data_IF_102978049971
#
_entry.id   IF_102978049971
#
_cell.length_a   1.000
_cell.length_b   1.000
_cell.length_c   1.000
_cell.angle_alpha   90.00
_cell.angle_beta   90.00
_cell.angle_gamma   90.00
#
_symmetry.space_group_name_H-M   'P 1'
#
loop_
_entity.id
_entity.type
_entity.pdbx_description
1 polymer ?
#
# COMPACT_ATOMS: atom_id res chain seq x y z
N UNK A 1 -28.67 -50.91 -21.76
CA UNK A 1 -27.01 -50.20 -21.47
C UNK A 1 -27.19 -48.83 -21.23
N UNK A 2 -27.53 -48.06 -21.55
CA UNK A 2 -28.10 -46.02 -21.75
C UNK A 2 -27.59 -45.85 -19.98
N UNK A 3 -28.55 -46.74 -19.10
CA UNK A 3 -28.21 -45.50 -17.85
C UNK A 3 -26.66 -45.46 -17.03
N UNK A 4 -26.11 -47.01 -17.06
CA UNK A 4 -24.74 -47.10 -16.55
C UNK A 4 -24.24 -46.39 -17.44
N UNK A 5 -24.08 -46.02 -18.38
CA UNK A 5 -23.19 -44.70 -19.37
C UNK A 5 -23.68 -43.54 -18.85
N UNK A 6 -24.78 -42.83 -18.56
CA UNK A 6 -24.92 -41.64 -18.39
C UNK A 6 -24.49 -41.69 -16.66
N UNK A 7 -24.52 -42.40 -15.64
CA UNK A 7 -23.72 -42.28 -14.45
C UNK A 7 -22.14 -42.63 -14.72
N UNK A 8 -21.40 -43.48 -15.40
CA UNK A 8 -20.11 -43.09 -15.62
C UNK A 8 -20.06 -41.86 -16.12
N UNK A 9 -20.37 -41.19 -16.98
CA UNK A 9 -20.64 -40.11 -17.66
C UNK A 9 -20.33 -38.92 -16.85
N UNK A 10 -21.07 -39.03 -15.87
CA UNK A 10 -21.57 -37.70 -14.55
C UNK A 10 -20.60 -38.13 -13.70
N UNK A 11 -20.18 -39.13 -13.34
CA UNK A 11 -19.01 -39.27 -12.31
C UNK A 11 -17.73 -39.40 -12.93
N UNK A 12 -17.88 -39.31 -14.38
CA UNK A 12 -16.40 -39.22 -14.74
C UNK A 12 -16.05 -37.22 -14.87
N UNK A 13 -17.34 -36.85 -15.11
CA UNK A 13 -16.99 -35.14 -15.70
C UNK A 13 -16.97 -34.33 -14.20
N UNK A 14 -17.35 -35.11 -13.15
CA UNK A 14 -17.55 -34.53 -11.92
C UNK A 14 -15.95 -34.99 -11.38
N UNK A 15 -15.59 -35.59 -11.40
CA UNK A 15 -13.75 -36.17 -11.64
C UNK A 15 -13.07 -35.42 -11.83
N UNK A 16 -13.45 -35.08 -13.30
CA UNK A 16 -12.45 -34.23 -14.58
C UNK A 16 -12.16 -32.71 -13.87
N UNK A 17 -13.35 -32.11 -13.50
CA UNK A 17 -13.62 -30.50 -13.13
C UNK A 17 -12.88 -30.85 -11.84
N UNK A 18 -13.02 -31.56 -10.58
CA UNK A 18 -12.26 -31.80 -9.67
C UNK A 18 -10.86 -32.33 -9.77
N UNK A 19 -10.17 -32.58 -10.65
CA UNK A 19 -8.88 -32.84 -10.95
C UNK A 19 -8.56 -31.62 -11.71
N UNK A 20 -9.25 -31.44 -12.63
CA UNK A 20 -8.75 -29.42 -13.58
C UNK A 20 -8.34 -28.44 -12.56
N UNK A 21 -9.43 -28.22 -11.81
CA UNK A 21 -9.71 -27.31 -10.73
C UNK A 21 -8.02 -27.42 -9.69
N UNK A 22 -7.80 -28.86 -9.47
CA UNK A 22 -6.64 -29.38 -8.04
C UNK A 22 -5.30 -29.34 -9.31
N UNK A 23 -5.12 -29.39 -10.32
CA UNK A 23 -4.06 -29.40 -11.20
C UNK A 23 -4.04 -28.03 -11.83
N UNK A 24 -4.75 -27.19 -11.84
CA UNK A 24 -4.96 -26.06 -12.29
C UNK A 24 -4.46 -24.73 -11.56
N UNK A 25 -4.84 -25.15 -9.70
CA UNK A 25 -4.55 -24.52 -8.78
C UNK A 25 -2.80 -24.78 -8.29
N UNK A 26 -2.45 -26.03 -8.62
CA UNK A 26 -1.30 -26.28 -8.46
C UNK A 26 -0.22 -25.64 -9.17
N UNK A 27 -0.75 -26.11 -10.47
CA UNK A 27 -0.03 -25.16 -11.80
C UNK A 27 -0.43 -23.69 -11.57
N UNK A 28 -0.81 -22.71 -11.14
CA UNK A 28 -1.28 -21.78 -10.68
C UNK A 28 -0.17 -20.95 -9.83
N UNK A 29 -0.09 -21.60 -8.31
CA UNK A 29 0.13 -21.28 -7.58
C UNK A 29 1.91 -21.21 -8.05
N UNK A 30 2.50 -22.67 -8.22
CA UNK A 30 3.94 -22.86 -8.84
C UNK A 30 4.49 -22.23 -10.22
N UNK A 31 3.46 -21.44 -10.61
CA UNK A 31 4.11 -19.85 -12.12
C UNK A 31 4.15 -18.78 -11.74
N UNK A 32 3.00 -18.86 -10.62
CA UNK A 32 3.13 -17.30 -10.11
C UNK A 32 4.33 -16.22 -9.10
N UNK A 33 5.21 -16.26 -10.02
CA UNK A 33 6.29 -15.49 -9.07
C UNK A 33 6.08 -14.25 -8.39
N UNK A 34 6.48 -14.42 -6.79
CA UNK A 34 5.84 -13.33 -6.13
C UNK A 34 7.07 -12.31 -5.69
N UNK A 35 8.13 -12.22 -7.23
CA UNK A 35 8.77 -11.20 -7.34
C UNK A 35 8.20 -9.62 -7.54
N UNK A 36 8.09 -8.77 -6.99
CA UNK A 36 8.17 -7.44 -7.03
C UNK A 36 9.08 -6.87 -8.02
N UNK A 37 8.31 -6.81 -9.29
CA UNK A 37 9.10 -6.09 -10.04
C UNK A 37 9.15 -4.55 -9.87
N UNK A 38 10.64 -4.45 -9.61
CA UNK A 38 10.67 -2.53 -9.20
C UNK A 38 10.74 -2.07 -11.22
N UNK A 39 9.57 -1.29 -10.69
CA UNK A 39 9.31 -0.40 -11.93
C UNK A 39 10.71 0.34 -12.30
N UNK A 40 11.15 0.49 -13.89
CA UNK A 40 11.92 1.00 -14.72
C UNK A 40 11.54 2.57 -14.54
N UNK A 41 11.84 3.85 -13.67
CA UNK A 41 11.79 4.95 -13.93
C UNK A 41 11.91 5.68 -15.15
N UNK A 42 11.08 6.32 -16.25
CA UNK A 42 11.82 6.92 -17.68
C UNK A 42 11.45 8.56 -16.98
N UNK A 43 12.80 8.99 -18.17
CA UNK A 43 12.45 10.71 -17.97
C UNK A 43 11.27 11.19 -18.77
N UNK A 44 10.55 12.45 -18.50
CA UNK A 44 9.89 13.16 -19.17
C UNK A 44 10.07 13.49 -21.05
N UNK A 45 11.48 13.95 -20.71
CA UNK A 45 11.92 14.10 -22.28
C UNK A 45 11.09 13.04 -23.00
N UNK A 46 11.69 12.15 -22.60
CA UNK A 46 11.89 10.22 -23.74
C UNK A 46 10.40 9.81 -23.63
N UNK A 47 9.29 10.57 -23.61
CA UNK A 47 7.52 10.59 -23.20
C UNK A 47 7.00 11.01 -24.74
N UNK A 48 6.22 10.26 -25.51
CA UNK A 48 5.61 10.48 -26.69
C UNK A 48 4.61 11.85 -26.55
N UNK A 49 4.18 12.42 -27.51
CA UNK A 49 2.79 13.90 -27.20
C UNK A 49 1.71 13.42 -26.77
N UNK A 50 1.12 12.43 -27.09
CA UNK A 50 0.05 11.71 -26.82
C UNK A 50 0.30 11.49 -25.05
N UNK A 51 0.79 10.52 -25.26
CA UNK A 51 1.49 10.27 -23.59
C UNK A 51 1.54 11.71 -22.67
N UNK A 52 2.65 12.61 -23.25
CA UNK A 52 2.33 14.06 -22.62
C UNK A 52 1.27 14.78 -22.08
N UNK A 53 0.18 14.34 -23.19
CA UNK A 53 -1.26 15.10 -23.18
C UNK A 53 -2.08 14.39 -22.04
N UNK A 54 -1.54 13.17 -21.91
CA UNK A 54 -2.25 12.67 -20.52
C UNK A 54 -2.18 12.54 -19.21
N UNK A 55 -0.57 13.37 -19.41
CA UNK A 55 -0.04 13.55 -17.37
C UNK A 55 -0.75 15.00 -18.03
N UNK A 56 -1.06 15.93 -18.41
CA UNK A 56 -1.34 17.22 -18.16
C UNK A 56 -1.96 17.51 -16.52
N UNK A 57 -3.22 16.66 -16.38
CA UNK A 57 -4.02 16.69 -15.38
C UNK A 57 -2.88 16.19 -13.93
N UNK A 58 -2.15 15.57 -14.48
CA UNK A 58 -1.32 14.80 -13.27
C UNK A 58 0.23 15.76 -12.58
N UNK A 59 0.00 17.05 -13.69
CA UNK A 59 1.07 18.38 -13.60
C UNK A 59 1.43 18.15 -11.41
N UNK A 60 2.81 18.36 -11.06
CA UNK A 60 2.49 18.99 -9.61
C UNK A 60 2.01 20.09 -9.57
N UNK A 61 1.63 20.57 -8.32
CA UNK A 61 0.54 21.12 -7.84
C UNK A 61 1.16 22.42 -7.42
N UNK A 62 2.51 22.19 -7.49
CA UNK A 62 3.69 23.76 -7.55
C UNK A 62 3.73 24.67 -8.74
N UNK A 63 3.19 23.81 -10.06
CA UNK A 63 2.94 24.32 -10.92
C UNK A 63 2.01 24.84 -11.42
N UNK A 64 0.38 24.42 -10.90
CA UNK A 64 -0.53 24.79 -11.18
C UNK A 64 -0.90 26.23 -10.17
N UNK A 65 -0.51 25.83 -8.88
CA UNK A 65 -0.85 26.83 -8.23
C UNK A 65 0.44 27.77 -7.56
N UNK A 66 0.34 29.23 -7.72
CA UNK A 66 1.93 29.77 -7.25
C UNK A 66 2.43 29.68 -5.84
N UNK A 67 1.31 29.55 -5.05
CA UNK A 67 1.57 29.64 -3.51
C UNK A 67 1.77 28.30 -2.67
N UNK A 68 2.94 27.17 -3.80
CA UNK A 68 2.86 25.43 -3.25
C UNK A 68 4.96 25.90 -3.40
N UNK A 69 5.36 25.52 -2.50
CA UNK A 69 6.55 25.86 -2.65
C UNK A 69 7.43 24.26 -3.36
N UNK A 70 8.05 24.24 -4.29
CA UNK A 70 8.94 23.10 -4.78
C UNK A 70 9.96 22.71 -3.15
N UNK A 71 9.90 21.84 -2.52
CA UNK A 71 10.17 20.87 -1.68
C UNK A 71 11.36 19.88 -2.21
N UNK A 72 12.21 20.13 -3.46
CA UNK A 72 13.17 19.15 -3.49
C UNK A 72 13.65 18.95 -2.59
N UNK A 73 14.77 19.68 -1.89
CA UNK A 73 15.87 19.70 -0.64
C UNK A 73 14.93 17.95 -0.02
N UNK A 74 13.60 18.48 0.54
CA UNK A 74 13.06 17.58 1.65
C UNK A 74 13.05 15.86 0.70
N UNK A 75 12.58 15.62 -0.47
CA UNK A 75 12.84 14.90 -1.24
C UNK A 75 13.80 14.07 -1.04
N UNK A 76 15.47 14.88 -1.42
CA UNK A 76 16.73 14.48 -1.13
C UNK A 76 16.98 14.12 0.31
N UNK A 77 16.73 14.49 0.90
CA UNK A 77 16.71 14.20 2.65
C UNK A 77 16.01 12.88 3.03
N UNK A 78 14.81 13.06 2.24
CA UNK A 78 14.25 11.55 2.50
C UNK A 78 14.32 10.67 1.58
N UNK A 79 15.19 10.22 0.82
CA UNK A 79 15.50 9.46 -0.32
C UNK A 79 16.83 8.79 0.69
N UNK A 80 17.92 9.98 0.80
CA UNK A 80 19.10 9.56 1.94
C UNK A 80 18.57 8.20 3.20
N UNK A 81 17.50 9.26 3.89
CA UNK A 81 16.91 8.25 5.34
C UNK A 81 16.21 7.34 5.06
N UNK A 82 15.76 6.85 3.82
CA UNK A 82 14.39 6.00 3.81
C UNK A 82 14.99 4.58 3.79
N UNK A 83 16.22 4.03 3.59
CA UNK A 83 16.80 2.65 4.13
C UNK A 83 16.89 2.41 5.78
N UNK A 84 16.80 4.01 6.21
CA UNK A 84 17.00 3.75 7.67
C UNK A 84 15.66 3.84 8.36
N UNK A 85 14.67 4.70 7.44
CA UNK A 85 13.17 5.20 7.77
C UNK A 85 12.59 3.99 7.66
N UNK A 86 12.43 2.76 6.60
CA UNK A 86 11.72 1.88 6.06
C UNK A 86 11.94 0.67 7.40
N UNK A 87 13.59 0.36 7.99
CA UNK A 87 13.69 -0.44 8.94
C UNK A 87 12.88 -0.40 10.51
N UNK A 88 12.77 1.36 10.58
CA UNK A 88 12.19 1.83 11.53
C UNK A 88 10.77 2.14 12.18
N UNK A 89 9.76 2.20 10.70
CA UNK A 89 8.74 2.17 10.18
C UNK A 89 8.59 0.75 10.57
N UNK A 90 9.02 -0.05 10.02
CA UNK A 90 8.10 -1.69 10.03
C UNK A 90 8.12 -2.38 11.04
N UNK A 91 9.37 -1.69 12.40
CA UNK A 91 10.00 -2.30 13.77
C UNK A 91 8.37 -1.78 14.56
N UNK A 92 8.40 -0.20 14.41
CA UNK A 92 7.08 -0.18 14.81
C UNK A 92 6.04 -0.52 14.43
N UNK A 93 5.00 -0.89 13.22
CA UNK A 93 4.46 -1.43 12.64
C UNK A 93 3.75 -2.93 13.39
N UNK A 94 5.44 -3.45 13.61
CA UNK A 94 5.17 -4.53 14.31
C UNK A 94 4.90 -5.13 15.75
N UNK A 95 5.70 -3.70 16.39
CA UNK A 95 5.24 -3.38 18.20
C UNK A 95 3.80 -2.66 17.92
N UNK A 96 3.38 -2.34 17.48
CA UNK A 96 2.21 -1.33 17.28
C UNK A 96 0.58 -2.65 16.76
N UNK A 97 1.34 -3.15 15.96
CA UNK A 97 0.39 -4.61 14.99
C UNK A 97 0.14 -5.65 16.04
N UNK A 98 1.24 -5.89 16.20
CA UNK A 98 0.86 -6.99 17.09
C UNK A 98 0.07 -7.29 18.65
N UNK A 99 -0.21 -6.21 19.32
CA UNK A 99 -0.83 -6.39 20.75
C UNK A 99 -2.53 -6.04 19.84
N UNK A 100 -2.67 -5.30 18.83
CA UNK A 100 -3.94 -5.25 18.24
C UNK A 100 -4.26 -6.87 17.67
N UNK A 101 -3.58 -7.45 16.88
CA UNK A 101 -3.90 -8.30 16.27
C UNK A 101 -3.95 -9.80 17.52
N UNK A 102 -4.01 -9.31 18.59
CA UNK A 102 -3.88 -10.15 19.85
C UNK A 102 -5.21 -10.49 20.51
N UNK A 103 -5.68 -9.16 20.81
CA UNK A 103 -6.92 -8.88 21.33
C UNK A 103 -7.86 -9.38 20.04
N UNK A 104 -7.78 -9.44 18.99
CA UNK A 104 -8.79 -9.45 18.14
C UNK A 104 -8.80 -11.26 17.35
N UNK A 105 -7.67 -11.49 17.63
CA UNK A 105 -7.54 -13.35 17.49
C UNK A 105 -8.51 -14.03 18.02
N UNK A 106 -9.02 -14.06 19.38
CA UNK A 106 -10.04 -14.43 19.87
C UNK A 106 -11.35 -15.07 19.18
N UNK A 107 -11.73 -13.20 18.76
CA UNK A 107 -12.65 -13.07 17.75
C UNK A 107 -13.08 -13.69 16.51
N UNK A 108 -12.39 -14.07 15.97
CA UNK A 108 -11.96 -14.68 14.80
C UNK A 108 -11.68 -16.38 14.45
N UNK A 109 -11.34 -16.91 15.67
CA UNK A 109 -10.66 -18.15 15.63
C UNK A 109 -9.93 -17.86 14.85
N UNK A 110 -8.68 -17.16 14.79
CA UNK A 110 -7.28 -17.11 14.21
C UNK A 110 -6.80 -18.34 15.56
N UNK A 111 -5.53 -18.91 15.57
CA UNK A 111 -4.75 -19.08 15.63
C UNK A 111 -3.30 -18.60 16.51
N UNK A 112 -2.77 -17.99 15.25
CA UNK A 112 -1.80 -16.97 15.30
C UNK A 112 -1.93 -15.96 14.32
N UNK A 113 -0.98 -15.15 14.24
CA UNK A 113 -0.92 -14.39 13.27
C UNK A 113 0.71 -13.73 13.05
N UNK A 114 1.39 -14.40 11.89
CA UNK A 114 2.69 -14.19 11.65
C UNK A 114 2.96 -13.17 10.61
N UNK A 115 4.24 -11.98 10.70
CA UNK A 115 5.04 -11.44 9.71
C UNK A 115 6.24 -12.17 9.26
N UNK A 116 5.82 -12.84 7.93
CA UNK A 116 6.97 -13.77 7.64
C UNK A 116 7.81 -12.39 6.52
N UNK A 117 7.19 -11.34 6.25
CA UNK A 117 8.19 -10.63 5.54
C UNK A 117 7.49 -8.82 5.62
N UNK A 118 8.30 -8.05 6.22
CA UNK A 118 8.06 -6.44 6.22
C UNK A 118 8.25 -5.89 6.14
N UNK A 119 8.24 -5.15 4.79
CA UNK A 119 9.11 -4.21 4.39
C UNK A 119 8.01 -2.96 3.17
N UNK A 120 8.24 -1.43 3.53
CA UNK A 120 7.59 -0.33 2.63
C UNK A 120 7.99 -0.69 0.86
N UNK A 121 9.56 -1.20 0.74
CA UNK A 121 9.92 -1.03 -0.37
C UNK A 121 10.51 -0.34 -0.59
N UNK A 122 11.43 -0.01 -1.35
CA UNK A 122 12.79 0.59 -2.08
C UNK A 122 12.49 2.28 -2.40
N UNK A 123 11.08 2.31 -2.62
CA UNK A 123 10.56 3.95 -3.60
C UNK A 123 10.04 4.81 -1.77
N UNK A 124 10.79 6.06 -1.61
CA UNK A 124 10.43 7.04 -0.97
C UNK A 124 8.78 7.66 -1.00
N UNK A 125 8.17 8.07 -0.02
CA UNK A 125 7.30 9.02 -0.09
C UNK A 125 7.68 10.32 -0.61
N UNK A 126 7.41 11.12 -1.35
CA UNK A 126 7.17 12.49 -2.14
C UNK A 126 6.53 13.71 -1.97
N UNK A 127 6.76 14.70 -1.71
CA UNK A 127 6.37 16.07 -1.49
C UNK A 127 6.45 16.56 -2.89
N UNK A 128 4.68 16.84 -3.49
CA UNK A 128 4.69 17.34 -4.69
C UNK A 128 4.63 18.58 -4.63
N UNK A 129 4.76 19.43 -2.87
CA UNK A 129 4.66 20.67 -2.69
C UNK A 129 4.47 20.94 -1.61
N UNK A 130 4.53 22.47 -0.96
CA UNK A 130 4.19 22.55 0.53
C UNK A 130 3.36 23.89 0.34
N UNK A 131 2.57 24.38 1.07
CA UNK A 131 1.98 25.35 1.40
C UNK A 131 2.34 25.73 3.04
N UNK A 132 2.71 26.94 2.92
CA UNK A 132 2.99 27.69 4.58
C UNK A 132 2.18 28.89 4.65
N UNK A 133 1.40 29.15 5.71
CA UNK A 133 0.69 29.97 6.23
C UNK A 133 1.19 30.70 7.11
N UNK A 134 1.23 32.06 6.91
CA UNK A 134 1.57 32.93 7.79
C UNK A 134 0.35 33.40 8.62
N UNK A 135 -0.06 32.85 9.77
CA UNK A 135 -1.15 33.97 10.64
C UNK A 135 -0.58 35.29 11.55
N UNK A 136 -1.87 35.54 11.73
CA UNK A 136 -1.47 36.76 12.63
C UNK A 136 -1.15 36.21 14.25
N UNK A 137 -1.97 34.82 14.53
CA UNK A 137 -1.34 33.95 15.77
C UNK A 137 -0.27 33.58 15.80
N UNK A 138 -0.05 33.23 17.00
CA UNK A 138 1.16 32.69 17.06
C UNK A 138 1.07 31.09 17.07
N UNK A 139 0.90 30.94 15.69
CA UNK A 139 0.87 29.57 15.26
C UNK A 139 1.40 29.19 13.49
N UNK A 140 2.19 28.41 13.45
CA UNK A 140 2.27 27.90 12.03
C UNK A 140 1.56 27.13 11.59
N UNK A 141 1.37 27.02 10.13
CA UNK A 141 0.40 26.09 9.50
C UNK A 141 0.75 25.57 8.20
N UNK A 142 1.51 24.42 8.12
CA UNK A 142 2.06 23.79 6.82
C UNK A 142 0.81 22.74 6.24
N UNK A 143 1.28 22.74 4.95
CA UNK A 143 0.04 22.02 4.27
C UNK A 143 1.06 20.97 2.80
N UNK A 144 1.90 19.97 3.06
CA UNK A 144 2.37 19.87 2.98
C UNK A 144 1.16 18.59 1.27
N UNK A 145 1.72 18.20 0.23
CA UNK A 145 0.95 17.32 -0.66
C UNK A 145 1.55 16.33 -0.53
N UNK A 146 1.51 15.16 -0.03
CA UNK A 146 2.25 14.04 -0.32
C UNK A 146 1.54 13.21 -1.29
N UNK A 147 2.83 12.17 -2.41
CA UNK A 147 2.17 11.09 -3.09
C UNK A 147 3.27 10.32 -2.68
N UNK A 148 2.80 8.99 -2.90
CA UNK A 148 4.02 7.96 -2.37
C UNK A 148 3.26 6.49 -3.40
N UNK A 149 4.19 6.06 -4.09
CA UNK A 149 4.13 4.63 -5.13
C UNK A 149 5.01 3.76 -4.32
N UNK A 150 4.97 3.05 -4.08
CA UNK A 150 5.93 2.06 -2.89
C UNK A 150 5.52 0.72 -3.69
N UNK A 151 6.70 0.00 -3.49
CA UNK A 151 6.69 -1.47 -3.96
C UNK A 151 7.09 -2.09 -2.69
N UNK A 152 6.21 -2.21 -1.84
CA UNK A 152 6.56 -3.09 -0.48
C UNK A 152 6.13 -4.94 -0.69
N UNK A 153 6.48 -5.62 0.36
CA UNK A 153 6.12 -6.20 0.25
C UNK A 153 6.17 -7.06 1.88
N UNK A 154 4.94 -6.95 2.01
CA UNK A 154 3.70 -7.30 3.34
C UNK A 154 3.55 -8.85 3.55
N UNK A 155 4.28 -9.34 3.75
CA UNK A 155 3.74 -11.12 3.69
C UNK A 155 3.03 -11.62 5.05
N UNK A 156 2.21 -11.68 5.17
CA UNK A 156 1.31 -12.27 6.70
C UNK A 156 0.77 -13.16 6.61
N UNK A 157 1.23 -14.38 7.37
CA UNK A 157 0.77 -15.91 7.57
C UNK A 157 -0.14 -15.59 8.56
N UNK A 158 -1.24 -15.94 8.20
CA UNK A 158 -2.72 -16.50 9.03
C UNK A 158 -2.58 -17.95 9.35
N UNK A 159 -2.61 -18.35 10.31
CA UNK A 159 -2.97 -19.72 11.32
C UNK A 159 -4.33 -20.00 11.59
N UNK A 160 -4.99 -21.01 11.05
CA UNK A 160 -6.28 -20.93 11.71
C UNK A 160 -7.10 -22.60 11.11
N UNK A 161 -7.02 -23.19 12.37
CA UNK A 161 -7.74 -24.75 11.50
C UNK A 161 -6.93 -25.52 11.31
N UNK A 162 -5.29 -25.87 11.51
CA UNK A 162 -4.48 -26.32 11.29
C UNK A 162 -4.12 -25.75 9.46
N UNK A 163 -4.67 -24.94 8.83
CA UNK A 163 -4.24 -24.21 7.51
C UNK A 163 -3.12 -22.95 8.00
N UNK A 164 -2.44 -22.85 7.03
CA UNK A 164 -1.81 -21.31 7.09
C UNK A 164 -1.65 -20.58 5.63
N UNK A 165 -3.08 -20.04 5.54
CA UNK A 165 -3.02 -18.53 3.92
C UNK A 165 -1.72 -17.85 4.57
N UNK A 166 -1.10 -17.42 3.38
CA UNK A 166 -0.56 -16.23 3.37
C UNK A 166 -1.35 -14.95 2.80
N UNK A 167 -1.22 -13.79 3.34
CA UNK A 167 -1.37 -12.48 2.19
C UNK A 167 -0.08 -11.85 2.30
N UNK A 168 -0.08 -11.24 0.67
CA UNK A 168 0.52 -10.66 0.50
C UNK A 168 0.27 -9.21 0.02
N UNK A 169 0.30 -8.14 0.60
CA UNK A 169 0.26 -6.31 0.36
C UNK A 169 1.66 -5.86 -1.22
N UNK A 170 1.23 -5.81 -2.01
CA UNK A 170 1.98 -5.40 -3.21
C UNK A 170 1.26 -3.97 -3.62
N UNK A 171 2.05 -3.06 -4.27
CA UNK A 171 1.91 -1.95 -5.33
C UNK A 171 1.15 -1.04 -4.49
N UNK A 172 1.40 -0.44 -3.17
CA UNK A 172 0.85 0.25 -2.50
C UNK A 172 0.72 1.72 -3.32
N UNK A 173 0.01 2.32 -3.12
CA UNK A 173 -0.21 3.94 -3.67
C UNK A 173 -0.90 4.78 -2.61
N UNK A 174 -0.33 5.73 -2.12
CA UNK A 174 -0.93 6.39 -1.31
C UNK A 174 -0.85 8.12 -1.50
N UNK A 175 -2.08 8.71 -1.56
CA UNK A 175 -1.93 10.32 -1.75
C UNK A 175 -2.52 10.94 -0.57
N UNK A 176 -1.79 11.97 0.23
CA UNK A 176 -2.61 12.28 1.19
C UNK A 176 -2.21 13.59 1.40
N UNK A 177 -2.68 14.65 1.48
CA UNK A 177 -3.02 16.41 2.01
C UNK A 177 -3.09 16.51 3.38
N UNK A 178 -2.04 16.36 4.28
CA UNK A 178 -2.16 16.52 5.86
C UNK A 178 -1.82 17.82 6.04
N UNK A 179 -3.09 18.84 6.96
CA UNK A 179 -2.28 19.91 7.30
C UNK A 179 -1.78 19.83 8.88
N UNK A 180 -0.47 20.49 9.15
CA UNK A 180 0.14 20.66 10.14
C UNK A 180 -0.15 21.55 10.89
N UNK A 181 -0.30 21.86 12.25
CA UNK A 181 -0.51 23.40 13.16
C UNK A 181 0.51 23.28 14.17
N UNK A 182 1.41 23.37 13.74
CA UNK A 182 2.62 24.17 15.54
C UNK A 182 2.15 25.14 16.43
N UNK A 183 1.29 24.71 17.61
CA UNK A 183 0.72 26.06 18.09
C UNK A 183 0.39 25.50 20.11
N UNK A 184 0.78 26.46 20.65
CA UNK A 184 1.02 27.79 20.25
C UNK A 184 2.50 27.87 20.23
N UNK A 185 3.34 29.06 19.34
CA UNK A 185 4.46 29.28 19.19
C UNK A 185 5.10 29.71 20.80
N UNK A 186 6.26 29.32 21.40
CA UNK A 186 6.48 30.11 22.35
C UNK A 186 8.42 29.98 22.20
N UNK A 187 8.51 31.19 23.32
CA UNK A 187 10.02 31.28 23.08
C UNK A 187 11.01 30.31 23.92
N UNK A 188 10.65 29.22 24.13
CA UNK A 188 11.53 28.18 24.76
C UNK A 188 11.40 26.80 23.31
N UNK A 189 12.56 26.00 23.22
CA UNK A 189 13.12 25.24 22.06
C UNK A 189 12.36 23.88 22.56
N UNK A 190 11.13 23.64 22.03
CA UNK A 190 11.40 23.47 20.69
C UNK A 190 10.75 24.40 19.69
N UNK A 191 10.07 25.68 20.18
CA UNK A 191 9.44 26.46 19.49
C UNK A 191 7.89 26.85 20.02
N UNK A 192 7.72 25.68 20.00
CA UNK A 192 5.62 25.50 20.24
C UNK A 192 5.73 24.18 21.39
N UNK A 193 4.39 24.46 21.39
CA UNK A 193 4.10 23.94 22.72
C UNK A 193 3.09 21.93 22.19
N UNK A 194 2.43 22.29 21.01
CA UNK A 194 1.69 21.06 20.48
C UNK A 194 1.90 21.21 18.90
N UNK A 195 1.59 20.14 18.51
CA UNK A 195 1.76 19.67 17.16
C UNK A 195 0.40 18.98 16.73
N UNK A 196 -0.87 19.57 15.91
CA UNK A 196 -1.61 19.13 15.72
C UNK A 196 -1.85 18.54 13.61
N UNK A 197 -2.31 17.52 13.68
CA UNK A 197 -1.80 17.42 12.25
C UNK A 197 -3.21 16.41 12.02
N UNK A 198 -4.28 17.13 10.49
CA UNK A 198 -5.65 17.36 10.33
C UNK A 198 -5.44 16.48 8.91
N UNK A 199 -5.83 15.31 7.94
CA UNK A 199 -6.28 15.74 6.69
C UNK A 199 -7.12 16.26 6.12
N UNK A 200 -6.80 16.70 5.55
CA UNK A 200 -7.91 18.05 4.46
C UNK A 200 -9.02 17.50 3.58
N UNK A 201 -8.11 16.49 2.82
CA UNK A 201 -9.10 16.06 1.93
C UNK A 201 -9.04 13.77 2.87
N UNK A 202 -10.04 13.34 1.81
CA UNK A 202 -9.81 11.33 2.20
C UNK A 202 -8.58 11.47 1.67
N UNK A 203 -7.80 10.74 2.14
CA UNK A 203 -6.50 10.40 1.60
C UNK A 203 -7.08 8.99 0.76
N UNK A 204 -6.25 9.52 -0.74
CA UNK A 204 -6.44 7.96 -1.38
C UNK A 204 -5.35 6.46 -0.92
N UNK A 205 -6.11 5.82 -1.05
CA UNK A 205 -5.06 4.83 -0.94
C UNK A 205 -5.30 3.31 -1.41
N UNK A 206 -4.70 2.93 -2.51
CA UNK A 206 -4.95 1.48 -3.18
C UNK A 206 -3.31 1.10 -3.08
N UNK A 207 -4.17 -0.62 -3.30
CA UNK A 207 -3.18 -1.50 -2.66
C UNK A 207 -3.19 -2.83 -3.59
N UNK A 208 -2.69 -3.80 -4.10
CA UNK A 208 -2.94 -5.07 -4.17
C UNK A 208 -3.02 -6.01 -3.38
N UNK A 209 -3.96 -7.17 -2.96
CA UNK A 209 -3.61 -8.22 -2.17
C UNK A 209 -3.55 -8.94 -2.92
N UNK A 210 -2.68 -10.14 -2.42
CA UNK A 210 -2.29 -11.77 -3.14
C UNK A 210 -2.92 -12.40 -2.22
N UNK A 211 -3.70 -13.69 -2.13
CA UNK A 211 -4.00 -14.65 -0.83
C UNK A 211 -3.14 -15.81 -2.00
N UNK A 212 -2.55 -16.33 -1.07
CA UNK A 212 -1.71 -17.75 -1.57
C UNK A 212 -0.78 -17.64 -2.95
N UNK A 213 -0.38 -16.62 -2.92
CA UNK A 213 0.09 -16.12 -4.33
C UNK A 213 -0.70 -15.88 -5.42
N UNK A 214 -2.02 -16.29 -5.12
CA UNK A 214 -3.43 -15.87 -6.27
C UNK A 214 -3.64 -14.02 -6.11
N UNK A 215 -3.67 -13.53 -7.06
CA UNK A 215 -4.18 -11.98 -6.91
C UNK A 215 -5.97 -11.45 -6.84
N UNK A 216 -5.88 -11.55 -5.48
CA UNK A 216 -6.92 -11.22 -4.86
C UNK A 216 -7.81 -10.17 -6.03
N UNK A 217 -7.16 -9.18 -6.58
CA UNK A 217 -8.00 -8.10 -7.38
C UNK A 217 -8.01 -8.69 -8.79
N UNK A 218 -7.81 -9.58 -9.38
CA UNK A 218 -8.56 -10.49 -10.17
C UNK A 218 -9.77 -11.25 -10.33
N UNK A 219 -10.15 -10.89 -8.94
CA UNK A 219 -11.16 -12.22 -9.05
C UNK A 219 -12.40 -11.20 -8.85
N UNK A 220 -13.40 -11.46 -10.05
CA UNK A 220 -14.55 -10.36 -9.69
C UNK A 220 -15.58 -10.59 -8.57
N UNK A 221 -16.20 -10.05 -7.71
CA UNK A 221 -17.26 -9.68 -6.80
C UNK A 221 -16.33 -9.82 -5.73
N UNK A 222 -15.09 -10.06 -5.15
CA UNK A 222 -14.24 -9.73 -3.73
C UNK A 222 -13.52 -8.62 -3.77
N UNK A 223 -13.28 -7.73 -4.97
CA UNK A 223 -12.84 -6.79 -5.28
C UNK A 223 -14.18 -5.25 -3.99
N UNK A 224 -14.97 -6.07 -3.61
CA UNK A 224 -15.92 -4.43 -2.79
C UNK A 224 -15.99 -4.86 -1.65
N UNK A 225 -14.99 -5.97 -0.92
CA UNK A 225 -15.11 -6.10 0.48
C UNK A 225 -13.37 -6.35 1.39
N UNK A 226 -12.89 -5.29 -0.22
CA UNK A 226 -11.39 -4.82 0.41
C UNK A 226 -11.59 -3.27 1.07
#
# INVERSE_FOLDING_TARGET
MGVISTIFGAFGFGIGIILGLVIGYFLFIFIQSSDVETPEIRPLVDQDEPALQRMFPEIPIWVKNPDHDRVDWLNKFIELMWPYLDKAICKTILATTEPMIKEQTPQYKIDEVEFDSLTLGSLPPTFQGMKVYTTDEKEIIMEPSIKWAANPNILVGIKAFGLRPTVQLVDLQVFASPRITLKPLVPSFPCFCKILVSLMEKPHVDFGIKLGGADLMSIPGLYGFV
#
